data_IF_872109200012
#
_entry.id   IF_872109200012
#
_cell.length_a   1.000
_cell.length_b   1.000
_cell.length_c   1.000
_cell.angle_alpha   90.00
_cell.angle_beta   90.00
_cell.angle_gamma   90.00
#
_symmetry.space_group_name_H-M   'P 1'
#
loop_
_entity.id
_entity.type
_entity.pdbx_description
1 polymer ?
#
# COMPACT_ATOMS: atom_id res chain seq x y z
N UNK A 1 -29.10 20.19 -4.75
CA UNK A 1 -29.67 19.15 -5.61
C UNK A 1 -31.15 19.89 -6.71
N UNK A 2 -30.42 20.08 -7.87
CA UNK A 2 -31.29 20.17 -8.67
C UNK A 2 -32.68 19.72 -9.53
N UNK A 3 -32.04 18.54 -8.75
CA UNK A 3 -33.44 16.73 -9.95
C UNK A 3 -32.98 17.16 -11.42
N UNK A 4 -31.99 16.84 -11.66
CA UNK A 4 -32.10 16.93 -13.10
C UNK A 4 -31.16 15.51 -13.52
N UNK A 5 -30.43 14.96 -12.38
CA UNK A 5 -29.90 13.32 -12.46
C UNK A 5 -30.52 12.41 -11.29
N UNK A 6 -31.07 11.09 -12.23
CA UNK A 6 -31.48 10.33 -11.02
C UNK A 6 -30.55 9.93 -9.92
N UNK A 7 -29.55 10.17 -10.02
CA UNK A 7 -28.29 10.19 -9.37
C UNK A 7 -28.25 11.28 -8.26
N UNK A 8 -27.77 10.98 -7.11
CA UNK A 8 -28.16 11.96 -5.64
C UNK A 8 -26.99 11.78 -4.88
N UNK A 9 -26.65 12.71 -4.29
CA UNK A 9 -25.43 12.79 -3.38
C UNK A 9 -25.33 11.28 -2.50
N UNK A 10 -26.19 10.86 -1.90
CA UNK A 10 -26.41 9.55 -1.11
C UNK A 10 -25.89 8.01 -2.16
N UNK A 11 -25.64 8.28 -3.38
CA UNK A 11 -25.70 7.37 -4.32
C UNK A 11 -24.30 7.36 -5.01
N UNK A 12 -23.30 8.53 -4.72
CA UNK A 12 -22.37 8.55 -4.74
C UNK A 12 -21.12 7.42 -4.02
N UNK A 13 -20.49 6.97 -4.71
CA UNK A 13 -19.22 6.35 -4.12
C UNK A 13 -18.46 7.11 -2.42
N UNK A 14 -18.01 8.24 -3.24
CA UNK A 14 -17.55 9.48 -2.62
C UNK A 14 -18.69 10.46 -1.76
N UNK A 15 -19.52 10.47 -0.72
CA UNK A 15 -20.36 11.45 -0.34
C UNK A 15 -19.18 12.60 0.10
N UNK A 16 -19.87 13.98 -0.62
CA UNK A 16 -19.24 15.10 0.23
C UNK A 16 -19.56 15.41 1.69
N UNK A 17 -19.34 15.44 2.78
CA UNK A 17 -19.24 15.97 3.83
C UNK A 17 -18.70 17.03 4.29
N UNK A 18 -19.26 17.73 4.70
CA UNK A 18 -18.61 19.53 4.97
C UNK A 18 -18.34 19.07 6.09
N UNK A 19 -17.10 19.26 6.34
CA UNK A 19 -16.33 18.89 8.17
C UNK A 19 -16.28 20.55 8.47
N UNK A 20 -16.77 20.72 9.71
CA UNK A 20 -16.97 21.46 10.71
C UNK A 20 -15.66 21.28 11.44
N UNK A 21 -14.45 22.29 11.60
CA UNK A 21 -13.12 22.04 12.00
C UNK A 21 -13.01 22.64 13.68
N UNK A 22 -12.68 21.19 14.06
CA UNK A 22 -12.67 20.38 14.99
C UNK A 22 -11.42 21.27 15.17
N UNK A 23 -11.31 22.22 16.22
CA UNK A 23 -9.51 21.88 16.58
C UNK A 23 -9.23 20.84 17.14
N UNK A 24 -7.83 20.46 16.45
CA UNK A 24 -7.69 19.33 16.85
C UNK A 24 -6.16 19.65 17.68
N UNK A 25 -6.82 19.40 19.18
CA UNK A 25 -5.38 19.47 20.53
C UNK A 25 -4.48 18.04 19.26
N UNK A 26 -3.47 18.57 19.22
CA UNK A 26 -2.32 17.78 18.68
C UNK A 26 -1.82 17.04 20.16
N UNK A 27 -2.35 16.15 20.63
CA UNK A 27 -1.97 15.36 21.58
C UNK A 27 -1.71 14.07 21.90
N UNK A 28 -1.27 13.27 20.50
CA UNK A 28 -0.67 12.21 20.54
C UNK A 28 0.88 12.03 20.47
N UNK A 29 1.72 11.70 21.10
CA UNK A 29 3.03 11.13 21.28
C UNK A 29 2.57 9.92 20.50
N UNK A 30 2.98 10.28 19.27
CA UNK A 30 2.62 9.00 18.45
C UNK A 30 4.21 8.23 18.45
N UNK A 31 4.18 7.01 19.10
CA UNK A 31 5.72 6.48 19.01
C UNK A 31 6.67 6.49 17.65
N UNK A 32 7.51 7.13 17.64
CA UNK A 32 8.33 7.29 16.56
C UNK A 32 9.22 6.74 15.78
N UNK A 33 9.94 6.57 15.02
CA UNK A 33 10.81 5.74 14.99
C UNK A 33 12.15 6.20 15.22
N UNK A 34 13.23 5.10 15.81
CA UNK A 34 14.30 5.87 16.03
C UNK A 34 14.88 6.58 15.41
N UNK A 35 15.30 8.31 15.17
CA UNK A 35 16.70 8.97 14.34
C UNK A 35 17.43 8.19 13.98
N UNK A 36 18.09 7.53 14.47
CA UNK A 36 19.41 6.92 14.17
C UNK A 36 19.16 6.09 12.94
N UNK A 37 18.06 4.99 12.96
CA UNK A 37 17.64 4.51 11.82
C UNK A 37 17.39 5.02 10.39
N UNK A 38 17.19 6.40 10.62
CA UNK A 38 17.20 7.13 8.98
C UNK A 38 18.28 7.96 8.59
N UNK A 39 19.47 7.60 9.54
CA UNK A 39 20.85 8.21 8.50
C UNK A 39 20.87 7.85 7.42
N UNK A 40 20.74 8.52 6.26
CA UNK A 40 20.91 8.15 4.88
C UNK A 40 19.61 7.29 4.39
N UNK A 41 18.66 7.82 4.96
CA UNK A 41 17.48 7.71 4.40
C UNK A 41 16.04 8.32 4.61
N UNK A 42 16.46 9.93 4.53
CA UNK A 42 15.56 10.93 4.45
C UNK A 42 15.02 10.65 3.13
N UNK A 43 13.62 11.58 3.40
CA UNK A 43 13.18 12.13 1.71
C UNK A 43 13.82 12.93 0.90
N UNK A 44 15.18 13.84 1.64
CA UNK A 44 16.16 14.01 0.66
C UNK A 44 16.99 13.40 -0.34
N UNK A 45 17.18 12.25 0.83
CA UNK A 45 18.31 11.22 -0.01
C UNK A 45 17.94 10.40 -1.08
N UNK A 46 16.28 10.15 -0.54
CA UNK A 46 15.31 9.82 -1.18
C UNK A 46 15.49 9.88 -3.25
N UNK A 47 15.07 11.79 -3.02
CA UNK A 47 15.41 12.70 -4.18
C UNK A 47 16.24 12.69 -4.66
N UNK A 48 17.46 12.45 -4.37
CA UNK A 48 19.05 12.36 -4.74
C UNK A 48 19.12 10.93 -5.32
N UNK A 49 18.79 9.74 -4.89
CA UNK A 49 18.77 8.78 -5.08
C UNK A 49 17.90 8.24 -6.68
N UNK A 50 16.98 9.08 -6.26
CA UNK A 50 16.09 9.16 -8.21
C UNK A 50 16.13 9.80 -8.57
N UNK A 51 17.47 10.73 -8.79
CA UNK A 51 17.29 12.08 -9.35
C UNK A 51 19.13 11.14 -10.14
N UNK A 52 19.75 10.66 -9.67
CA UNK A 52 20.88 9.66 -10.33
C UNK A 52 20.27 8.67 -10.89
N UNK A 53 19.53 7.94 -10.46
CA UNK A 53 18.19 6.51 -10.91
C UNK A 53 16.91 6.33 -11.34
N UNK A 54 16.95 7.45 -12.52
CA UNK A 54 15.35 7.72 -12.66
C UNK A 54 14.63 7.35 -13.26
N UNK A 55 15.11 5.65 -13.87
CA UNK A 55 14.21 4.31 -14.03
C UNK A 55 13.75 3.76 -13.00
N UNK A 56 14.41 3.80 -11.24
CA UNK A 56 14.32 2.93 -10.34
C UNK A 56 12.76 2.44 -10.09
N UNK A 57 12.76 1.26 -9.97
CA UNK A 57 11.38 0.72 -9.43
C UNK A 57 11.24 0.97 -8.12
N UNK A 58 9.80 2.03 -7.92
CA UNK A 58 9.44 2.69 -6.49
C UNK A 58 8.12 2.10 -6.12
N UNK A 59 7.91 1.36 -4.89
CA UNK A 59 7.32 0.75 -4.17
C UNK A 59 6.93 1.69 -2.76
N UNK A 60 5.60 2.32 -2.83
CA UNK A 60 5.23 3.16 -1.38
C UNK A 60 4.80 2.05 -0.98
N UNK A 61 4.75 2.05 0.69
CA UNK A 61 4.58 1.38 1.78
C UNK A 61 4.01 2.04 3.13
N UNK A 62 2.89 1.72 3.15
CA UNK A 62 1.80 1.85 4.15
C UNK A 62 0.91 0.78 4.84
N UNK A 63 0.35 1.05 5.84
CA UNK A 63 0.10 0.06 6.98
C UNK A 63 -2.10 1.04 6.72
N UNK A 64 -2.86 0.05 6.65
CA UNK A 64 -4.34 0.39 6.60
C UNK A 64 -4.75 -0.78 7.84
N UNK A 65 -5.21 0.23 9.22
CA UNK A 65 -5.67 -0.04 10.23
C UNK A 65 -7.08 -0.46 10.11
N UNK A 66 -7.87 -1.16 10.93
CA UNK A 66 -9.19 -1.72 10.88
C UNK A 66 -9.65 -0.42 12.48
N UNK A 67 -10.70 -1.45 12.75
CA UNK A 67 -11.56 -0.80 14.07
C UNK A 67 -10.88 -0.54 15.45
N UNK A 68 -9.84 -1.47 15.54
CA UNK A 68 -9.12 -1.69 16.98
C UNK A 68 -7.66 -0.33 17.37
N UNK A 69 -8.04 0.47 16.02
CA UNK A 69 -6.52 1.58 16.57
C UNK A 69 -5.25 1.52 16.63
N UNK A 70 -4.76 0.24 16.35
CA UNK A 70 -2.98 0.01 16.27
C UNK A 70 -2.67 -1.14 17.17
N UNK A 71 -3.06 -0.96 18.78
CA UNK A 71 -2.91 -1.67 19.59
C UNK A 71 -3.86 -2.93 19.78
N UNK A 72 -3.37 -3.79 18.88
CA UNK A 72 -3.80 -5.63 18.95
C UNK A 72 -4.49 -6.00 18.20
N UNK A 73 -4.86 -5.45 16.74
CA UNK A 73 -5.64 -5.79 15.82
C UNK A 73 -5.19 -5.93 14.39
N UNK A 74 -5.80 -6.98 13.92
CA UNK A 74 -5.03 -7.24 11.86
C UNK A 74 -5.29 -5.75 11.28
N UNK A 75 -3.95 -5.72 10.75
CA UNK A 75 -3.92 -4.79 9.93
C UNK A 75 -3.55 -4.66 8.41
N UNK A 76 -3.87 -4.08 6.98
CA UNK A 76 -3.06 -4.66 6.20
C UNK A 76 -1.63 -3.70 6.04
N UNK A 77 -0.72 -4.51 5.61
CA UNK A 77 0.39 -3.93 4.89
C UNK A 77 -0.16 -3.60 3.50
N UNK A 78 0.16 -2.51 2.52
CA UNK A 78 -0.07 -2.53 1.35
C UNK A 78 1.40 -1.71 0.60
N UNK A 79 1.50 -2.61 -0.33
CA UNK A 79 3.03 -2.40 -1.56
C UNK A 79 2.61 -1.59 -2.79
N UNK A 80 2.66 -0.39 -3.10
CA UNK A 80 1.89 0.15 -4.04
C UNK A 80 3.31 0.43 -4.92
N UNK A 81 3.21 -0.16 -5.89
CA UNK A 81 4.44 -0.07 -7.66
C UNK A 81 3.53 1.21 -8.25
N UNK A 82 4.62 2.55 -8.04
CA UNK A 82 4.12 3.76 -7.94
C UNK A 82 3.68 3.96 -9.42
N UNK A 83 3.95 3.54 -10.40
CA UNK A 83 4.56 3.76 -11.86
C UNK A 83 3.47 2.86 -12.59
N UNK A 84 2.82 2.13 -12.09
CA UNK A 84 1.90 1.20 -12.64
C UNK A 84 0.25 0.91 -11.39
N UNK A 85 0.74 2.12 -10.29
CA UNK A 85 -0.63 2.09 -9.42
C UNK A 85 -1.25 0.45 -9.01
N UNK A 86 -0.01 -0.27 -9.21
CA UNK A 86 -0.45 -1.81 -9.36
C UNK A 86 -0.34 -2.29 -7.36
N UNK A 87 -0.85 -2.63 -6.44
CA UNK A 87 -1.13 -3.08 -5.05
C UNK A 87 -1.10 -4.27 -4.80
N UNK A 88 0.24 -4.35 -4.06
CA UNK A 88 -0.19 -5.75 -2.89
C UNK A 88 -0.77 -5.66 -1.63
N UNK A 89 -1.26 -6.44 -1.07
CA UNK A 89 -2.27 -6.26 -0.08
C UNK A 89 -2.00 -7.22 0.82
N UNK A 90 -1.24 -7.21 2.18
CA UNK A 90 -1.04 -8.51 3.07
C UNK A 90 -1.62 -8.38 4.66
N UNK A 91 -2.29 -9.35 5.29
CA UNK A 91 -3.02 -9.16 6.34
C UNK A 91 -1.81 -9.59 7.49
N UNK A 92 -1.54 -8.66 7.88
CA UNK A 92 -0.64 -8.78 9.31
C UNK A 92 -1.43 -9.06 10.80
N UNK A 93 -1.18 -9.75 11.33
CA UNK A 93 -1.73 -9.77 12.59
C UNK A 93 -1.85 -8.66 13.96
N UNK A 94 -0.82 -8.24 13.98
CA UNK A 94 -0.41 -6.96 14.00
C UNK A 94 0.30 -5.74 14.00
N UNK A 95 0.40 -4.56 14.03
CA UNK A 95 1.13 -3.56 13.51
C UNK A 95 2.31 -3.16 14.30
N UNK A 96 3.20 -4.53 13.64
CA UNK A 96 4.85 -4.39 14.62
C UNK A 96 5.59 -4.71 13.25
N UNK A 97 6.86 -4.16 13.61
CA UNK A 97 7.91 -4.41 12.10
C UNK A 97 8.60 -5.93 11.86
N UNK A 98 8.30 -6.94 12.61
CA UNK A 98 8.44 -8.40 12.32
C UNK A 98 7.33 -9.03 11.66
N UNK A 99 6.54 -8.51 11.64
CA UNK A 99 5.34 -9.43 11.03
C UNK A 99 5.71 -8.41 9.30
N UNK A 100 6.11 -7.36 9.25
CA UNK A 100 6.32 -6.85 7.97
C UNK A 100 7.72 -7.17 7.34
N UNK A 101 8.70 -7.39 8.37
CA UNK A 101 10.09 -8.09 7.62
C UNK A 101 9.49 -9.76 7.51
N UNK A 102 8.84 -10.34 7.97
CA UNK A 102 8.13 -11.44 7.58
C UNK A 102 7.79 -11.85 6.21
N UNK A 103 7.28 -10.97 5.52
CA UNK A 103 6.25 -10.38 4.65
C UNK A 103 7.10 -10.41 3.91
N UNK A 104 8.02 -9.38 3.71
CA UNK A 104 9.75 -8.84 2.67
C UNK A 104 10.34 -10.35 2.52
N UNK A 105 10.59 -11.16 3.40
CA UNK A 105 11.12 -12.10 3.27
C UNK A 105 10.52 -13.96 2.68
N UNK A 106 9.62 -13.69 2.37
CA UNK A 106 8.22 -14.34 2.07
C UNK A 106 8.44 -13.92 0.22
N UNK A 107 7.94 -12.67 0.07
CA UNK A 107 8.31 -12.41 -1.07
C UNK A 107 9.47 -12.55 -1.69
N UNK A 108 10.50 -12.13 -0.91
CA UNK A 108 11.88 -12.84 -1.78
C UNK A 108 12.10 -14.28 -1.66
N UNK A 109 11.76 -14.67 -1.17
CA UNK A 109 11.26 -16.68 -0.97
C UNK A 109 10.09 -16.51 -2.46
N UNK A 110 9.34 -15.62 -2.45
CA UNK A 110 8.32 -15.88 -3.56
C UNK A 110 9.07 -16.05 -4.98
N UNK A 111 9.64 -14.69 -5.10
CA UNK A 111 9.99 -14.35 -5.87
C UNK A 111 11.42 -14.91 -6.54
N UNK A 112 12.29 -14.72 -5.77
CA UNK A 112 13.76 -14.83 -5.61
C UNK A 112 14.55 -13.73 -5.97
N UNK A 113 15.68 -13.29 -5.41
CA UNK A 113 16.71 -12.12 -4.64
C UNK A 113 16.77 -11.18 -5.58
N UNK A 114 17.40 -11.83 -7.18
CA UNK A 114 17.19 -10.95 -8.49
C UNK A 114 15.59 -10.57 -8.76
N UNK A 115 14.43 -10.76 -8.85
CA UNK A 115 13.51 -10.21 -9.38
C UNK A 115 13.33 -9.52 -8.34
N UNK A 116 13.66 -9.75 -6.55
CA UNK A 116 13.47 -8.98 -5.66
C UNK A 116 14.17 -7.45 -5.66
N UNK A 117 15.20 -7.38 -5.87
CA UNK A 117 16.42 -6.47 -6.70
C UNK A 117 15.69 -5.22 -7.47
N UNK A 118 15.47 -6.38 -8.84
CA UNK A 118 14.51 -5.37 -9.35
C UNK A 118 13.01 -4.80 -9.16
N UNK A 119 12.24 -5.59 -8.44
CA UNK A 119 11.21 -4.97 -8.30
C UNK A 119 11.06 -3.86 -6.94
N UNK A 120 11.83 -4.67 -6.35
CA UNK A 120 11.28 -3.14 -4.91
C UNK A 120 12.89 -2.69 -4.58
N UNK A 121 13.24 -2.25 -5.78
CA UNK A 121 14.91 -1.59 -5.80
C UNK A 121 14.06 -0.16 -4.70
N UNK A 122 13.82 0.40 -4.77
CA UNK A 122 13.58 1.81 -3.71
C UNK A 122 12.20 1.36 -2.91
N UNK A 123 12.09 1.66 -1.99
CA UNK A 123 10.81 1.36 -0.93
C UNK A 123 10.77 2.86 -0.16
N UNK A 124 9.51 3.27 -0.54
CA UNK A 124 9.19 4.72 0.39
C UNK A 124 7.93 4.71 1.28
N UNK A 125 8.45 4.74 2.61
CA UNK A 125 7.47 4.79 4.07
C UNK A 125 7.41 5.69 4.79
N UNK A 126 6.37 5.65 5.49
CA UNK A 126 6.23 6.83 6.43
C UNK A 126 7.25 6.64 7.69
N UNK A 127 6.70 7.23 8.92
CA UNK A 127 7.66 7.30 10.49
C UNK A 127 7.27 6.21 11.22
N UNK A 128 6.08 5.07 10.78
CA UNK A 128 5.55 4.26 11.46
C UNK A 128 6.47 3.22 12.60
N UNK A 129 6.29 2.90 13.50
CA UNK A 129 7.02 2.20 13.78
C UNK A 129 7.48 0.71 13.57
N UNK A 130 6.10 0.17 12.86
CA UNK A 130 6.29 -0.92 11.87
C UNK A 130 7.23 -0.96 11.16
N UNK A 131 7.68 0.66 10.43
CA UNK A 131 8.79 0.06 9.78
C UNK A 131 10.43 0.73 10.22
N UNK A 132 10.36 0.05 11.51
CA UNK A 132 11.53 0.28 12.29
C UNK A 132 13.09 -0.34 12.26
N UNK A 133 13.21 -1.40 10.97
CA UNK A 133 13.42 -2.47 10.96
C UNK A 133 13.94 -2.55 9.78
N UNK A 134 14.54 -1.22 8.87
CA UNK A 134 14.85 -1.36 7.39
C UNK A 134 15.72 -2.69 7.09
N UNK A 135 17.00 -2.96 7.97
CA UNK A 135 17.77 -3.32 7.50
C UNK A 135 17.52 -4.91 7.12
N UNK A 136 16.91 -5.17 7.77
CA UNK A 136 16.08 -6.94 7.50
C UNK A 136 15.37 -6.34 6.58
N UNK A 137 15.23 -5.65 5.87
CA UNK A 137 14.39 -6.20 4.63
C UNK A 137 15.53 -5.40 3.16
N UNK A 138 16.28 -4.76 3.54
CA UNK A 138 17.26 -4.38 2.88
C UNK A 138 18.32 -5.36 2.04
N UNK A 139 18.65 -5.80 3.32
CA UNK A 139 19.92 -6.88 3.27
C UNK A 139 19.23 -8.22 2.85
N UNK A 140 19.71 -8.59 2.38
CA UNK A 140 19.37 -10.64 2.04
C UNK A 140 20.66 -11.13 3.38
N UNK A 141 19.48 -11.54 3.83
CA UNK A 141 20.12 -12.42 5.37
C UNK A 141 21.38 -14.00 5.07
N UNK A 142 20.99 -14.14 4.12
CA UNK A 142 21.72 -15.28 3.65
C UNK A 142 23.21 -15.03 2.67
N UNK A 143 23.02 -13.80 1.71
CA UNK A 143 24.46 -13.29 1.26
C UNK A 143 25.30 -12.28 1.78
N UNK A 144 23.98 -11.12 2.37
CA UNK A 144 24.64 -10.12 3.40
C UNK A 144 24.44 -8.88 2.16
N UNK A 145 24.31 -9.11 1.04
CA UNK A 145 23.95 -8.44 0.19
C UNK A 145 22.82 -7.23 -0.11
N UNK A 146 22.95 -5.80 -0.61
CA UNK A 146 22.17 -5.02 -0.08
C UNK A 146 21.23 -5.41 -1.56
N UNK A 147 20.21 -5.63 -0.77
CA UNK A 147 18.69 -5.94 -2.14
C UNK A 147 17.83 -4.78 -2.14
N UNK A 148 17.43 -3.87 -1.31
CA UNK A 148 16.58 -2.96 -1.58
C UNK A 148 17.27 -1.31 -1.15
N UNK A 149 16.98 0.01 -1.06
CA UNK A 149 17.16 1.02 -0.11
C UNK A 149 15.26 1.47 0.19
N UNK A 150 15.54 1.43 1.25
CA UNK A 150 14.40 1.91 2.45
C UNK A 150 14.79 3.38 2.50
N UNK A 151 13.42 4.41 1.75
CA UNK A 151 13.53 5.94 2.57
C UNK A 151 12.43 6.39 3.29
N UNK A 152 12.70 7.15 4.31
CA UNK A 152 10.90 7.94 5.10
C UNK A 152 10.67 8.91 4.45
N UNK A 153 9.42 9.22 4.59
CA UNK A 153 9.19 10.72 4.09
C UNK A 153 9.15 11.57 5.18
N UNK A 154 9.14 13.29 5.29
CA UNK A 154 8.53 13.67 6.05
C UNK A 154 7.48 13.77 6.74
N UNK A 155 7.88 13.93 8.66
CA UNK A 155 6.95 13.93 9.09
C UNK A 155 5.37 14.77 8.84
N UNK A 156 4.36 14.26 8.93
CA UNK A 156 3.14 14.97 8.38
C UNK A 156 3.05 15.60 6.69
N UNK A 157 4.36 15.02 5.77
CA UNK A 157 4.04 15.11 4.20
C UNK A 157 3.67 13.93 3.88
N UNK A 158 2.16 14.28 4.08
CA UNK A 158 1.27 12.47 3.23
C UNK A 158 1.83 12.53 1.64
N UNK A 159 1.31 13.76 1.01
CA UNK A 159 1.48 14.14 -0.32
C UNK A 159 3.10 13.62 -1.09
N UNK A 160 4.25 12.87 -0.26
CA UNK A 160 5.14 12.51 -0.74
C UNK A 160 5.10 11.04 -1.24
N UNK A 161 4.05 10.39 -0.47
CA UNK A 161 3.13 9.52 -1.18
C UNK A 161 2.13 9.38 -1.11
N UNK A 162 1.41 10.31 -2.13
CA UNK A 162 0.20 10.52 -2.59
C UNK A 162 -0.80 9.52 -3.36
N UNK A 163 0.15 8.97 -4.11
CA UNK A 163 0.02 7.48 -4.96
C UNK A 163 -0.97 6.59 -3.89
N UNK A 164 -0.24 5.80 -3.16
CA UNK A 164 -0.85 4.73 -2.02
C UNK A 164 -1.90 5.08 -1.22
N UNK A 165 -2.16 6.76 -0.71
CA UNK A 165 -3.49 7.17 -0.27
C UNK A 165 -4.41 6.92 -1.27
N UNK A 166 -4.15 7.41 -1.88
CA UNK A 166 -5.75 8.27 -3.33
C UNK A 166 -5.75 6.19 -3.75
N UNK A 167 -4.93 5.13 -3.76
CA UNK A 167 -5.21 3.77 -3.63
C UNK A 167 -6.01 2.94 -2.55
N UNK A 168 -5.56 3.61 -1.36
CA UNK A 168 -6.43 3.23 -0.06
C UNK A 168 -7.89 3.94 -0.12
N UNK A 169 -8.28 4.46 -1.04
CA UNK A 169 -9.81 4.82 -0.86
C UNK A 169 -10.44 3.87 -1.80
N UNK A 170 -10.03 3.01 -2.43
CA UNK A 170 -10.47 1.69 -3.11
C UNK A 170 -10.60 0.40 -2.38
N UNK A 171 -9.25 0.76 -1.13
CA UNK A 171 -9.86 -0.20 0.26
C UNK A 171 -10.91 0.22 0.93
N UNK A 172 -11.11 1.84 0.86
CA UNK A 172 -12.16 1.86 1.75
C UNK A 172 -13.71 1.70 1.27
N UNK A 173 -13.53 2.05 -0.29
CA UNK A 173 -14.81 1.57 -0.60
C UNK A 173 -15.55 0.28 0.04
N UNK A 174 -14.56 -1.36 -0.17
CA UNK A 174 -14.79 -1.98 0.63
C UNK A 174 -15.21 -2.48 1.48
N UNK A 175 -14.12 -1.89 2.38
CA UNK A 175 -14.16 -1.82 4.02
C UNK A 175 -13.75 -0.35 4.35
N UNK A 176 -15.33 0.29 4.55
CA UNK A 176 -15.27 1.40 5.28
C UNK A 176 -14.54 1.70 6.70
N UNK A 177 -13.90 3.16 6.88
CA UNK A 177 -13.44 3.45 8.20
C UNK A 177 -14.28 2.84 9.24
N UNK A 178 -13.97 1.61 10.37
CA UNK A 178 -14.04 1.62 11.31
C UNK A 178 -15.01 0.14 11.46
N UNK A 179 -14.13 -0.84 10.13
CA UNK A 179 -14.56 -2.25 10.18
C UNK A 179 -13.81 -3.07 10.30
N UNK A 180 -13.82 -3.64 11.14
CA UNK A 180 -13.18 -4.97 11.91
C UNK A 180 -12.22 -5.59 11.21
N UNK A 181 -11.26 -6.11 10.86
CA UNK A 181 -10.47 -6.98 10.43
C UNK A 181 -10.48 -8.62 10.68
N UNK A 182 -10.84 -8.50 12.22
CA UNK A 182 -10.55 -9.69 13.09
C UNK A 182 -10.76 -10.98 11.38
N UNK A 183 -11.71 -10.75 11.26
CA UNK A 183 -12.79 -11.62 10.70
C UNK A 183 -11.89 -12.41 9.02
N UNK A 184 -10.94 -11.26 8.90
CA UNK A 184 -10.02 -11.43 7.64
C UNK A 184 -9.20 -12.61 7.33
N UNK A 185 -8.88 -13.13 6.38
CA UNK A 185 -7.83 -13.71 5.99
C UNK A 185 -7.28 -12.95 4.47
N UNK A 186 -6.02 -13.90 4.39
CA UNK A 186 -4.87 -13.20 3.44
C UNK A 186 -5.67 -13.68 1.93
N UNK A 187 -6.71 -14.45 1.97
CA UNK A 187 -7.20 -14.34 0.41
C UNK A 187 -8.31 -13.95 0.32
N UNK A 188 -8.86 -13.04 1.56
CA UNK A 188 -9.79 -11.51 0.91
C UNK A 188 -8.72 -10.53 0.45
N UNK A 189 -7.96 -10.63 1.13
CA UNK A 189 -6.52 -9.40 0.97
C UNK A 189 -6.39 -9.37 -0.66
N UNK A 190 -6.19 -11.09 -1.08
CA UNK A 190 -5.77 -11.10 -2.50
C UNK A 190 -7.05 -10.86 -3.54
N UNK A 191 -8.14 -11.14 -2.72
CA UNK A 191 -9.47 -10.84 -3.82
C UNK A 191 -9.85 -9.46 -3.85
N UNK A 192 -9.76 -8.31 -2.48
CA UNK A 192 -9.26 -7.19 -2.90
C UNK A 192 -8.29 -6.39 -3.57
N UNK A 193 -7.16 -7.06 -3.22
CA UNK A 193 -6.35 -6.18 -4.34
C UNK A 193 -6.51 -6.53 -5.88
N UNK A 194 -7.12 -7.87 -6.53
CA UNK A 194 -7.07 -8.18 -7.56
C UNK A 194 -8.24 -7.19 -8.29
N UNK A 195 -9.46 -6.86 -7.11
CA UNK A 195 -10.72 -6.29 -7.90
C UNK A 195 -9.95 -4.60 -7.99
N UNK A 196 -9.17 -4.68 -7.10
CA UNK A 196 -8.67 -2.91 -7.15
C UNK A 196 -7.24 -2.66 -8.43
N UNK A 197 -6.92 -3.85 -8.88
CA UNK A 197 -5.44 -3.93 -9.43
C UNK A 197 -6.52 -3.68 -11.12
N UNK A 198 -8.01 -4.34 -11.00
CA UNK A 198 -8.37 -4.95 -12.61
C UNK A 198 -8.81 -3.66 -12.79
N UNK A 199 -9.28 -2.60 -11.80
CA UNK A 199 -10.29 -1.31 -11.98
C UNK A 199 -9.43 0.07 -12.45
N UNK A 200 -10.00 0.16 -14.24
CA UNK A 200 -9.48 0.79 -14.36
C UNK A 200 -8.71 2.88 -14.48
N UNK A 201 -7.83 2.85 -14.44
CA UNK A 201 -7.20 4.47 -14.43
C UNK A 201 -7.70 5.48 -15.30
N UNK A 202 -7.97 6.39 -15.15
CA UNK A 202 -7.81 8.01 -16.01
C UNK A 202 -6.22 8.00 -15.95
N UNK A 203 -5.77 8.15 -15.03
CA UNK A 203 -4.11 8.07 -14.55
C UNK A 203 -3.20 6.99 -15.58
N UNK A 204 -3.50 5.97 -15.80
CA UNK A 204 -3.03 5.29 -17.15
C UNK A 204 -3.71 5.03 -18.28
N UNK A 205 -4.53 5.98 -18.76
CA UNK A 205 -5.23 6.26 -20.13
C UNK A 205 -5.98 5.02 -20.03
N UNK A 206 -6.85 4.44 -18.86
CA UNK A 206 -8.00 4.24 -18.93
C UNK A 206 -7.75 2.50 -18.82
N UNK A 207 -6.11 2.18 -18.91
CA UNK A 207 -6.08 0.64 -18.61
C UNK A 207 -5.91 0.61 -17.51
N UNK A 208 -6.50 -0.60 -16.70
CA UNK A 208 -6.09 -0.81 -15.34
C UNK A 208 -4.73 -1.22 -15.00
N UNK A 209 -4.42 -0.72 -13.27
CA UNK A 209 -3.18 -1.18 -12.63
C UNK A 209 -2.51 -2.37 -13.37
N UNK A 210 -3.35 -3.64 -13.30
CA UNK A 210 -2.69 -5.10 -13.51
C UNK A 210 -2.19 -5.28 -15.15
N UNK A 211 -3.09 -4.85 -16.14
CA UNK A 211 -2.42 -4.93 -17.47
C UNK A 211 -1.10 -4.05 -17.82
N UNK A 212 -0.86 -3.08 -16.95
CA UNK A 212 -0.29 -1.82 -16.76
C UNK A 212 0.91 -2.53 -16.34
N UNK A 213 0.99 -3.40 -15.31
CA UNK A 213 2.03 -3.80 -14.48
C UNK A 213 2.61 -5.12 -15.26
N UNK A 214 1.94 -5.94 -15.97
CA UNK A 214 2.29 -6.94 -16.41
C UNK A 214 3.26 -7.05 -17.43
N UNK A 215 3.75 -6.10 -18.15
CA UNK A 215 5.16 -5.83 -18.66
C UNK A 215 6.03 -5.68 -17.93
N UNK A 216 5.95 -4.76 -16.99
CA UNK A 216 7.28 -5.06 -15.63
C UNK A 216 7.38 -6.09 -14.73
N UNK A 217 5.85 -6.13 -14.45
CA UNK A 217 6.18 -7.47 -13.48
C UNK A 217 6.30 -9.12 -13.95
N UNK A 218 5.72 -8.74 -15.10
CA UNK A 218 5.74 -10.47 -15.91
C UNK A 218 4.76 -10.99 -15.21
N UNK A 219 3.80 -12.22 -16.08
CA UNK A 219 3.06 -12.55 -15.65
C UNK A 219 2.57 -13.54 -14.76
N UNK A 220 4.25 -14.47 -14.72
CA UNK A 220 4.54 -15.13 -13.30
C UNK A 220 4.51 -14.51 -12.00
N UNK A 221 5.28 -13.32 -11.98
CA UNK A 221 5.30 -12.95 -11.10
C UNK A 221 3.81 -12.10 -10.44
N UNK A 222 3.39 -11.89 -11.49
CA UNK A 222 1.52 -11.70 -10.66
C UNK A 222 0.83 -12.62 -10.45
N UNK A 223 1.12 -14.20 -10.99
CA UNK A 223 0.21 -15.28 -10.16
C UNK A 223 1.09 -15.39 -8.94
N UNK A 224 2.20 -15.29 -8.97
CA UNK A 224 2.80 -15.71 -7.56
C UNK A 224 2.14 -15.24 -6.45
N UNK A 225 1.76 -13.75 -6.65
CA UNK A 225 1.35 -12.44 -5.75
C UNK A 225 -0.27 -13.11 -5.61
N UNK A 226 -0.65 -14.24 -6.38
CA UNK A 226 -1.89 -14.71 -5.86
C UNK A 226 -2.81 -13.43 -6.81
N UNK A 227 -2.75 -12.32 -7.31
CA UNK A 227 -3.21 -11.51 -8.43
C UNK A 227 -3.60 -11.73 -9.23
N UNK A 228 -5.61 -11.74 -9.52
CA UNK A 228 -6.02 -12.46 -10.93
C UNK A 228 -6.39 -11.20 -11.43
N UNK A 229 -6.84 -11.10 -13.07
CA UNK A 229 -7.62 -10.15 -13.65
C UNK A 229 -9.01 -10.38 -13.46
N UNK A 230 -9.81 -9.69 -13.32
CA UNK A 230 -10.96 -9.47 -13.01
C UNK A 230 -11.72 -8.75 -14.29
N UNK A 231 -12.42 -9.50 -14.76
CA UNK A 231 -13.18 -8.73 -16.07
C UNK A 231 -14.08 -7.38 -15.23
N UNK A 232 -13.98 -6.91 -16.20
CA UNK A 232 -14.93 -5.64 -15.92
C UNK A 232 -16.14 -5.00 -15.84
N UNK A 233 -17.18 -6.07 -16.46
CA UNK A 233 -18.61 -6.55 -15.70
C UNK A 233 -18.67 -7.03 -14.52
N UNK A 234 -17.25 -7.35 -14.02
CA UNK A 234 -17.32 -8.48 -12.40
C UNK A 234 -16.63 -7.88 -11.46
N UNK A 235 -16.32 -6.12 -11.85
CA UNK A 235 -15.57 -5.78 -10.70
C UNK A 235 -16.29 -5.01 -9.47
N UNK A 236 -16.47 -5.35 -8.46
CA UNK A 236 -17.01 -5.16 -7.66
C UNK A 236 -16.04 -4.33 -6.25
N UNK A 237 -16.69 -3.37 -6.02
CA UNK A 237 -15.65 -2.46 -5.02
C UNK A 237 -16.44 -1.85 -3.65
N UNK A 238 -17.64 -2.84 -3.29
CA UNK A 238 -18.50 -2.15 -2.79
C UNK A 238 -18.31 -3.50 -1.39
N UNK A 239 -19.06 -2.85 -0.62
CA UNK A 239 -19.11 -3.52 0.92
C UNK A 239 -19.30 -5.21 0.95
N UNK A 240 -20.11 -5.12 -0.16
CA UNK A 240 -20.71 -7.11 -1.06
C UNK A 240 -19.72 -7.70 -1.15
N UNK A 241 -18.83 -7.34 -1.72
CA UNK A 241 -17.44 -8.17 -2.52
C UNK A 241 -16.88 -9.22 -1.30
N UNK A 242 -17.31 -8.93 0.23
CA UNK A 242 -16.40 -10.03 1.06
C UNK A 242 -17.59 -10.60 1.77
N UNK A 243 -18.60 -10.12 1.54
CA UNK A 243 -20.64 -11.03 2.48
C UNK A 243 -20.24 -12.18 1.54
N UNK A 244 -19.89 -13.08 2.29
CA UNK A 244 -19.96 -14.63 1.96
C UNK A 244 -21.50 -15.48 2.40
#
# INVERSE_FOLDING_TARGET
DLGILNVRNIDLQRRVKFRINKEYNYSSSREKCNPKIKIGRFYSDFKDYIEHYPNSSIVEMDTVIGTSGGKGGKCFLTLLFRQYNFMLIYLLPYKQSKFVTEVFNNIKNLIGIDEFKRLFEVILTDNGTEFSDPESIEIDMNTGEKVSSIFYCDPSCSWQKGSIEKNHEYIRYILPKGTSFAGLTQDDCYLIASHINSTPRISLNNNSPYDSALLFLGKNNIEKFNIKKIDNDNIDLSIRLLKK
#
